data_IF_009142547248
#
_entry.id   IF_009142547248
#
_cell.length_a   1.000
_cell.length_b   1.000
_cell.length_c   1.000
_cell.angle_alpha   90.00
_cell.angle_beta   90.00
_cell.angle_gamma   90.00
#
_symmetry.space_group_name_H-M   'P 1'
#
loop_
_entity.id
_entity.type
_entity.pdbx_description
1 polymer ?
#
# COMPACT_ATOMS: atom_id res chain seq x y z
N UNK A 1 29.57 18.72 -20.63
CA UNK A 1 28.97 19.00 -19.50
C UNK A 1 28.80 20.38 -18.96
N UNK A 2 28.04 21.58 -19.04
CA UNK A 2 28.57 23.08 -18.53
C UNK A 2 28.15 23.65 -17.39
N UNK A 3 28.70 23.54 -16.47
CA UNK A 3 28.14 23.88 -14.55
C UNK A 3 28.77 25.17 -14.62
N UNK A 4 27.36 25.85 -14.15
CA UNK A 4 27.83 27.34 -14.03
C UNK A 4 27.14 27.78 -12.72
N UNK A 5 28.55 28.05 -11.53
CA UNK A 5 28.30 28.73 -10.30
C UNK A 5 26.99 29.78 -10.17
N UNK A 6 25.82 29.51 -9.72
CA UNK A 6 24.81 30.51 -9.11
C UNK A 6 24.98 31.35 -8.04
N UNK A 7 25.59 30.43 -7.00
CA UNK A 7 26.25 31.27 -5.41
C UNK A 7 26.93 30.34 -5.16
N UNK A 8 27.54 30.76 -4.29
CA UNK A 8 28.89 30.02 -3.41
C UNK A 8 28.82 30.64 -1.96
N UNK A 9 28.43 29.59 -0.96
CA UNK A 9 28.22 30.46 0.16
C UNK A 9 29.16 29.31 1.27
N UNK A 10 30.04 29.71 2.06
CA UNK A 10 30.65 28.26 2.76
C UNK A 10 29.69 27.41 3.07
N UNK A 11 29.80 25.97 3.05
CA UNK A 11 28.78 24.78 3.28
C UNK A 11 28.09 25.12 2.35
N UNK A 12 27.19 26.27 0.97
CA UNK A 12 26.21 25.83 0.65
C UNK A 12 26.61 26.47 -0.74
N UNK A 13 26.51 25.20 -2.08
CA UNK A 13 26.29 25.74 -3.32
C UNK A 13 25.60 25.75 -4.48
N UNK A 14 24.85 26.88 -4.94
CA UNK A 14 23.80 26.48 -5.95
C UNK A 14 24.74 26.30 -7.05
N UNK A 15 24.20 25.93 -8.21
CA UNK A 15 24.21 25.61 -9.62
C UNK A 15 23.78 25.33 -10.51
N UNK A 16 23.75 25.93 -11.91
CA UNK A 16 23.38 25.37 -12.75
C UNK A 16 24.04 24.75 -14.04
N UNK A 17 23.19 23.27 -14.15
CA UNK A 17 24.10 22.52 -15.18
C UNK A 17 23.11 21.76 -16.81
N UNK A 18 23.46 22.47 -17.64
CA UNK A 18 23.07 22.42 -18.88
C UNK A 18 23.78 20.79 -19.91
N UNK A 19 23.22 19.87 -19.98
CA UNK A 19 21.97 20.26 -20.38
C UNK A 19 20.49 19.26 -19.23
N UNK A 20 20.29 19.51 -18.60
CA UNK A 20 19.67 18.25 -17.54
C UNK A 20 18.13 18.77 -17.64
N UNK A 21 17.77 18.17 -19.30
CA UNK A 21 16.59 18.27 -19.53
C UNK A 21 16.16 17.41 -17.92
N UNK A 22 14.48 17.90 -18.08
CA UNK A 22 13.31 17.50 -16.80
C UNK A 22 13.19 15.57 -16.79
N UNK A 23 13.52 14.95 -18.12
CA UNK A 23 13.48 13.45 -17.79
C UNK A 23 15.14 12.53 -17.16
N UNK A 24 16.23 13.63 -17.18
CA UNK A 24 17.74 12.75 -16.30
C UNK A 24 17.83 13.33 -15.39
N UNK A 25 16.81 14.37 -14.80
CA UNK A 25 17.02 14.55 -13.43
C UNK A 25 16.45 13.89 -12.40
N UNK A 26 15.49 13.03 -13.06
CA UNK A 26 14.85 11.50 -11.85
C UNK A 26 16.06 10.36 -12.18
N UNK A 27 16.67 10.37 -12.88
CA UNK A 27 17.64 8.93 -12.84
C UNK A 27 18.78 9.50 -12.61
N UNK A 28 19.22 10.78 -12.30
CA UNK A 28 20.32 11.12 -11.28
C UNK A 28 20.68 10.88 -10.26
N UNK A 29 19.58 10.80 -9.18
CA UNK A 29 19.20 10.71 -7.90
C UNK A 29 18.51 9.44 -7.41
N UNK A 30 18.39 8.63 -8.39
CA UNK A 30 17.72 7.29 -8.19
C UNK A 30 18.56 6.04 -8.46
N UNK A 31 19.89 6.63 -8.70
CA UNK A 31 20.81 5.30 -8.38
C UNK A 31 21.91 6.22 -6.73
N UNK A 32 22.27 5.04 -5.85
CA UNK A 32 23.02 5.43 -4.76
C UNK A 32 24.24 6.08 -5.08
N UNK A 33 23.82 7.09 -5.16
CA UNK A 33 25.41 7.94 -5.35
C UNK A 33 26.28 8.29 -4.22
N UNK A 34 27.15 7.62 -3.49
CA UNK A 34 28.13 7.52 -2.58
C UNK A 34 28.18 8.90 -2.47
N UNK A 35 28.05 9.88 -1.77
CA UNK A 35 28.28 11.02 -1.35
C UNK A 35 29.79 10.91 -1.20
N UNK A 36 31.27 11.93 -1.62
CA UNK A 36 32.35 11.91 -0.60
C UNK A 36 32.12 12.77 0.55
N UNK A 37 32.88 12.24 1.56
CA UNK A 37 32.92 12.61 2.99
C UNK A 37 32.89 14.21 2.81
N UNK A 38 31.77 14.78 3.61
CA UNK A 38 31.72 16.37 3.65
C UNK A 38 30.82 16.54 2.66
N UNK A 39 29.84 16.35 2.02
CA UNK A 39 28.87 16.59 1.47
C UNK A 39 28.20 15.97 2.32
N UNK A 40 26.85 16.75 2.20
CA UNK A 40 25.62 17.01 3.16
C UNK A 40 24.13 16.12 2.94
N UNK A 41 24.32 17.08 1.33
CA UNK A 41 22.59 17.23 0.93
C UNK A 41 22.96 17.45 -0.38
N UNK A 42 22.58 17.05 -1.28
CA UNK A 42 22.38 17.28 -2.75
C UNK A 42 20.51 17.45 -3.13
N UNK A 43 20.41 18.28 -3.53
CA UNK A 43 19.11 18.77 -3.60
C UNK A 43 18.79 19.37 -4.88
N UNK A 44 18.36 18.93 -6.25
CA UNK A 44 17.90 19.42 -7.34
C UNK A 44 16.64 19.92 -7.52
N UNK A 45 16.29 21.55 -7.79
CA UNK A 45 15.22 21.78 -8.54
C UNK A 45 14.84 21.11 -9.48
N UNK A 46 13.66 20.70 -9.91
CA UNK A 46 12.82 19.71 -10.76
C UNK A 46 12.60 20.25 -12.52
N UNK A 47 12.30 21.65 -11.92
CA UNK A 47 11.34 23.13 -13.05
C UNK A 47 13.05 23.83 -13.36
N UNK A 48 13.85 24.13 -13.00
CA UNK A 48 14.46 25.47 -13.31
C UNK A 48 16.21 24.29 -13.61
N UNK A 49 16.44 22.80 -13.42
CA UNK A 49 17.58 22.26 -14.01
C UNK A 49 18.86 22.95 -12.55
N UNK A 50 18.81 23.78 -11.65
CA UNK A 50 19.58 24.02 -10.38
C UNK A 50 19.89 23.01 -9.88
N UNK A 51 20.67 22.77 -8.97
CA UNK A 51 21.42 22.09 -8.18
C UNK A 51 21.37 22.64 -6.85
N UNK A 52 21.48 22.26 -5.87
CA UNK A 52 21.68 22.96 -4.20
C UNK A 52 22.38 21.88 -3.56
N UNK A 53 23.64 22.13 -3.48
CA UNK A 53 24.22 20.85 -2.54
C UNK A 53 25.11 21.99 -1.25
N UNK A 54 25.00 20.76 -0.10
CA UNK A 54 25.16 21.57 1.34
C UNK A 54 26.19 20.45 1.11
N UNK A 55 27.70 21.08 2.18
CA UNK A 55 29.14 20.61 2.08
C UNK A 55 29.13 20.89 3.96
N UNK A 56 29.94 20.06 4.54
CA UNK A 56 30.98 21.11 5.35
C UNK A 56 32.36 21.37 4.85
N UNK A 57 32.39 22.67 5.09
CA UNK A 57 33.35 23.94 4.57
C UNK A 57 34.80 23.72 5.87
N UNK A 58 34.81 22.39 6.83
CA UNK A 58 35.95 22.37 7.32
C UNK A 58 36.44 21.00 6.98
N UNK A 59 35.47 20.35 5.64
CA UNK A 59 36.07 18.97 5.35
C UNK A 59 35.95 19.06 3.83
N UNK A 60 35.29 20.10 3.40
CA UNK A 60 35.41 20.21 1.78
C UNK A 60 35.58 21.59 1.27
N UNK A 61 36.08 21.82 0.64
CA UNK A 61 36.41 23.01 -0.44
C UNK A 61 35.20 23.21 -1.41
N UNK A 62 35.29 24.26 -2.30
CA UNK A 62 33.54 24.18 -2.94
C UNK A 62 34.57 23.71 -4.47
N UNK A 63 35.97 23.50 -4.67
CA UNK A 63 36.32 23.28 -5.70
C UNK A 63 36.06 21.82 -5.93
N UNK A 64 36.49 20.73 -4.66
CA UNK A 64 36.34 19.74 -4.86
C UNK A 64 34.93 19.26 -5.04
N UNK A 65 33.86 19.82 -4.57
CA UNK A 65 32.24 19.41 -5.27
C UNK A 65 32.36 19.61 -6.90
N UNK A 66 32.85 20.65 -6.85
CA UNK A 66 32.70 20.93 -8.38
C UNK A 66 33.55 19.67 -9.18
N UNK A 67 34.63 19.62 -8.92
CA UNK A 67 35.03 18.39 -9.95
C UNK A 67 34.65 17.21 -9.62
N UNK A 68 34.33 16.63 -8.45
CA UNK A 68 32.90 15.76 -8.13
C UNK A 68 32.04 15.79 -9.14
N UNK A 69 31.01 16.95 -9.32
CA UNK A 69 29.85 16.86 -10.05
C UNK A 69 30.31 16.58 -11.49
N UNK A 70 31.39 17.47 -12.07
CA UNK A 70 32.21 17.62 -13.05
C UNK A 70 32.55 15.77 -14.16
N UNK A 71 32.67 14.93 -12.92
CA UNK A 71 33.36 13.54 -13.26
C UNK A 71 32.22 12.59 -13.26
N UNK A 72 31.04 12.61 -13.18
CA UNK A 72 29.70 12.06 -13.03
C UNK A 72 29.46 11.98 -14.85
N UNK A 73 29.83 10.59 -15.43
CA UNK A 73 29.19 10.47 -16.88
C UNK A 73 28.07 10.27 -17.18
N UNK A 74 27.42 11.06 -18.07
CA UNK A 74 25.92 11.35 -18.40
C UNK A 74 25.88 10.33 -19.66
N UNK A 75 26.23 9.77 -19.99
CA UNK A 75 26.29 8.86 -21.70
C UNK A 75 25.73 7.59 -21.16
N UNK A 76 25.91 7.28 -20.23
CA UNK A 76 25.66 5.47 -19.43
C UNK A 76 24.01 5.69 -19.61
N UNK A 77 23.42 6.83 -19.13
CA UNK A 77 22.12 7.13 -18.89
C UNK A 77 21.11 7.38 -19.62
N UNK A 78 21.19 7.02 -20.90
CA UNK A 78 20.87 7.28 -22.10
C UNK A 78 20.12 5.82 -23.09
N UNK A 79 21.25 4.71 -22.84
CA UNK A 79 21.03 3.50 -23.49
C UNK A 79 19.62 2.60 -22.69
N UNK A 80 19.63 3.13 -20.87
CA UNK A 80 18.78 2.37 -19.89
C UNK A 80 17.34 2.52 -20.09
N UNK A 81 16.80 4.20 -20.83
CA UNK A 81 15.91 4.49 -20.62
C UNK A 81 14.79 3.89 -21.68
N UNK A 82 15.43 3.43 -22.56
CA UNK A 82 13.93 3.14 -23.97
C UNK A 82 13.71 1.46 -23.40
N UNK A 83 14.07 0.55 -22.45
CA UNK A 83 13.92 -0.66 -22.17
C UNK A 83 12.59 -0.39 -20.86
N UNK A 84 12.74 0.19 -19.92
CA UNK A 84 12.28 0.65 -19.02
C UNK A 84 10.64 1.37 -18.68
N UNK A 85 10.56 2.08 -19.99
CA UNK A 85 10.12 3.20 -19.97
C UNK A 85 8.27 2.38 -21.24
N UNK A 86 8.58 1.73 -21.39
CA UNK A 86 7.72 0.68 -22.60
C UNK A 86 7.28 -0.51 -21.22
N UNK A 87 7.71 -0.87 -20.06
CA UNK A 87 7.58 -1.40 -19.21
C UNK A 87 6.74 -0.87 -18.01
N UNK A 88 6.28 -0.33 -18.18
CA UNK A 88 5.30 0.37 -16.64
C UNK A 88 4.04 0.78 -17.49
N UNK A 89 3.43 -0.69 -17.33
CA UNK A 89 1.82 -1.12 -16.76
C UNK A 89 1.97 -0.49 -15.68
N UNK A 90 0.84 0.47 -15.58
CA UNK A 90 0.20 0.68 -14.28
C UNK A 90 -0.08 -0.73 -13.83
N UNK A 91 -0.41 -0.65 -12.25
CA UNK A 91 -0.46 -2.27 -11.46
C UNK A 91 -2.11 -2.77 -11.64
N UNK A 92 -2.11 -2.76 -13.33
CA UNK A 92 -3.36 -3.63 -13.63
C UNK A 92 -4.08 -4.69 -13.34
N UNK A 93 -3.08 -5.77 -12.33
CA UNK A 93 -3.09 -6.54 -11.64
C UNK A 93 -4.34 -6.75 -10.59
N UNK A 94 -4.27 -5.57 -9.96
CA UNK A 94 -5.97 -5.61 -8.96
C UNK A 94 -6.94 -6.13 -9.45
N UNK A 95 -7.31 -5.67 -10.76
CA UNK A 95 -8.41 -5.56 -11.46
C UNK A 95 -8.79 -6.54 -12.19
N UNK A 96 -7.37 -7.34 -12.87
CA UNK A 96 -7.05 -7.73 -13.61
C UNK A 96 -8.67 -8.57 -13.82
N UNK A 97 -8.71 -9.79 -12.82
CA UNK A 97 -9.68 -10.82 -12.70
C UNK A 97 -11.13 -10.26 -12.45
N UNK A 98 -11.27 -8.57 -11.83
CA UNK A 98 -12.32 -8.55 -11.18
C UNK A 98 -13.50 -7.69 -13.25
N UNK A 99 -12.25 -6.65 -13.24
CA UNK A 99 -12.73 -6.07 -14.39
C UNK A 99 -12.56 -7.43 -15.45
N UNK A 100 -12.47 -8.24 -15.88
CA UNK A 100 -12.79 -9.67 -16.71
C UNK A 100 -14.29 -10.09 -16.16
N UNK A 101 -14.36 -10.10 -15.01
CA UNK A 101 -15.03 -10.60 -14.32
C UNK A 101 -16.83 -9.36 -14.35
N UNK A 102 -16.34 -8.26 -14.66
CA UNK A 102 -17.35 -7.08 -14.75
C UNK A 102 -17.93 -6.95 -16.62
N UNK A 103 -16.22 -7.01 -16.93
CA UNK A 103 -16.53 -7.06 -18.31
C UNK A 103 -17.78 -7.92 -19.21
N UNK A 104 -17.19 -9.77 -18.63
CA UNK A 104 -18.31 -10.66 -19.09
C UNK A 104 -19.44 -10.54 -18.60
N UNK A 105 -19.73 -9.92 -17.60
CA UNK A 105 -21.46 -9.53 -17.11
C UNK A 105 -21.94 -8.68 -17.91
N UNK A 106 -21.20 -7.33 -18.43
CA UNK A 106 -21.72 -6.18 -19.05
C UNK A 106 -21.74 -6.96 -20.27
N UNK A 107 -21.02 -7.66 -20.72
CA UNK A 107 -21.81 -8.53 -22.14
C UNK A 107 -22.50 -9.24 -22.45
N UNK A 108 -22.88 -9.93 -20.77
CA UNK A 108 -23.78 -11.08 -20.66
C UNK A 108 -25.08 -10.00 -20.81
N UNK A 109 -25.16 -9.16 -19.90
CA UNK A 109 -26.13 -8.12 -19.92
C UNK A 109 -26.88 -7.73 -21.36
N UNK A 110 -25.96 -7.25 -22.10
CA UNK A 110 -25.87 -6.46 -23.72
C UNK A 110 -26.24 -7.36 -24.17
N UNK A 111 -25.91 -8.87 -24.43
CA UNK A 111 -26.33 -9.95 -25.00
C UNK A 111 -28.02 -10.56 -24.82
N UNK A 112 -28.29 -10.59 -23.56
CA UNK A 112 -29.66 -10.44 -23.28
C UNK A 112 -30.49 -9.69 -23.41
N UNK A 113 -29.94 -8.50 -23.20
CA UNK A 113 -30.91 -7.29 -23.67
C UNK A 113 -31.21 -7.58 -25.19
N UNK A 114 -30.41 -7.54 -25.79
CA UNK A 114 -30.34 -7.34 -27.43
C UNK A 114 -31.70 -8.67 -27.65
N UNK A 115 -31.12 -10.17 -26.96
CA UNK A 115 -32.06 -10.87 -27.70
C UNK A 115 -33.59 -10.84 -27.05
N UNK A 116 -33.71 -10.00 -25.45
CA UNK A 116 -35.03 -9.36 -25.62
C UNK A 116 -35.85 -8.74 -26.30
N UNK A 117 -35.07 -7.53 -26.65
CA UNK A 117 -35.65 -6.66 -27.95
C UNK A 117 -35.86 -7.53 -28.81
N UNK A 118 -35.29 -8.52 -29.81
CA UNK A 118 -35.35 -9.21 -30.74
C UNK A 118 -36.66 -9.85 -30.99
N UNK A 119 -36.92 -10.56 -29.75
CA UNK A 119 -37.86 -11.64 -29.61
C UNK A 119 -39.10 -11.04 -28.73
N UNK A 120 -39.46 -9.78 -28.74
CA UNK A 120 -40.36 -9.16 -27.50
C UNK A 120 -40.52 -7.83 -28.08
N UNK A 121 -39.64 -7.24 -28.95
CA UNK A 121 -40.11 -5.96 -29.57
C UNK A 121 -40.39 -4.72 -28.05
N UNK A 122 -39.49 -5.27 -27.14
CA UNK A 122 -40.45 -4.49 -25.65
C UNK A 122 -38.95 -3.37 -25.93
N UNK A 123 -38.67 -2.21 -25.98
CA UNK A 123 -37.79 -1.54 -25.45
C UNK A 123 -37.91 -1.23 -23.58
N UNK A 124 -38.78 -1.14 -23.41
CA UNK A 124 -38.96 -1.11 -21.89
C UNK A 124 -37.89 -2.17 -21.32
N UNK A 125 -38.08 -3.22 -21.63
CA UNK A 125 -37.66 -4.71 -21.08
C UNK A 125 -36.27 -4.95 -21.31
N UNK A 126 -35.88 -4.49 -22.14
CA UNK A 126 -34.00 -4.46 -22.94
C UNK A 126 -33.72 -3.49 -22.30
N UNK A 127 -34.05 -2.25 -22.03
CA UNK A 127 -33.67 -1.50 -21.41
C UNK A 127 -33.62 -2.18 -20.06
N UNK A 128 -34.27 -2.35 -19.29
CA UNK A 128 -34.51 -3.04 -17.82
C UNK A 128 -33.36 -3.77 -17.55
N UNK A 129 -33.35 -4.87 -18.33
CA UNK A 129 -32.29 -5.71 -18.31
C UNK A 129 -30.71 -5.49 -18.68
N UNK A 130 -30.43 -4.52 -19.25
CA UNK A 130 -29.09 -3.72 -19.33
C UNK A 130 -28.89 -2.86 -18.34
N UNK A 131 -30.10 -1.75 -17.76
CA UNK A 131 -29.25 -1.83 -16.20
C UNK A 131 -28.81 -2.26 -15.68
N UNK A 132 -30.04 -3.31 -15.20
CA UNK A 132 -29.47 -4.31 -14.26
C UNK A 132 -28.27 -5.38 -13.86
N UNK A 133 -27.82 -5.37 -15.56
CA UNK A 133 -26.69 -6.18 -15.69
C UNK A 133 -24.98 -4.94 -15.37
N UNK A 134 -25.33 -3.52 -14.92
CA UNK A 134 -24.29 -2.92 -15.06
C UNK A 134 -23.97 -2.71 -13.44
N UNK A 135 -22.49 -3.37 -13.17
CA UNK A 135 -21.67 -3.48 -12.36
C UNK A 135 -21.34 -2.62 -11.66
N UNK A 136 -21.48 -1.39 -11.90
CA UNK A 136 -21.36 0.44 -11.02
C UNK A 136 -21.56 0.28 -10.10
N UNK A 137 -22.86 0.02 -9.50
CA UNK A 137 -22.90 -0.27 -7.63
C UNK A 137 -22.22 -1.11 -7.22
N UNK A 138 -21.03 -2.14 -7.43
CA UNK A 138 -20.42 -2.39 -6.40
C UNK A 138 -19.30 -2.61 -6.74
N UNK A 139 -18.69 -1.51 -7.74
CA UNK A 139 -17.36 -0.97 -7.80
C UNK A 139 -17.59 0.49 -6.90
N UNK A 140 -18.49 1.03 -6.78
CA UNK A 140 -18.68 2.66 -5.71
C UNK A 140 -18.88 1.74 -4.46
N UNK A 141 -19.48 0.71 -4.09
CA UNK A 141 -19.88 0.31 -2.90
C UNK A 141 -18.12 0.19 -2.18
N UNK A 142 -17.75 -0.91 -3.16
CA UNK A 142 -16.03 -0.94 -2.72
C UNK A 142 -15.14 0.21 -1.94
N UNK A 143 -15.18 1.37 -3.17
CA UNK A 143 -14.28 2.07 -3.52
C UNK A 143 -14.70 2.97 -1.71
N UNK A 144 -16.04 2.81 -1.79
CA UNK A 144 -16.80 3.73 -0.61
C UNK A 144 -16.01 3.21 0.66
N UNK A 145 -16.23 2.05 0.99
CA UNK A 145 -15.45 1.29 2.07
C UNK A 145 -14.75 1.20 2.25
N UNK A 146 -13.34 1.18 1.46
CA UNK A 146 -11.84 1.97 1.81
C UNK A 146 -11.70 2.41 1.80
N UNK A 147 -12.28 3.60 1.09
CA UNK A 147 -12.02 5.11 1.16
C UNK A 147 -12.19 5.74 2.86
N UNK A 148 -13.40 5.02 3.51
CA UNK A 148 -14.00 5.45 4.67
C UNK A 148 -12.22 4.66 5.59
N UNK A 149 -12.49 3.25 5.48
CA UNK A 149 -11.52 2.92 6.02
C UNK A 149 -10.23 3.03 6.39
N UNK A 150 -9.65 4.01 4.80
CA UNK A 150 -8.17 4.62 5.05
C UNK A 150 -8.47 5.52 6.09
N UNK A 151 -9.67 6.97 5.77
CA UNK A 151 -9.55 8.14 6.87
C UNK A 151 -9.30 7.79 7.86
N UNK A 152 -10.18 6.43 7.99
CA UNK A 152 -10.25 5.94 9.89
C UNK A 152 -8.47 5.41 10.19
N UNK A 153 -8.01 4.67 9.40
CA UNK A 153 -6.98 4.30 9.79
C UNK A 153 -5.47 5.59 9.68
N UNK A 154 -5.88 6.26 8.73
CA UNK A 154 -5.09 7.29 8.32
C UNK A 154 -5.21 8.58 10.14
N UNK A 155 -6.52 8.64 10.40
CA UNK A 155 -6.46 9.00 11.92
C UNK A 155 -5.85 8.64 12.83
N UNK A 156 -5.64 6.78 13.22
CA UNK A 156 -4.77 6.46 14.29
C UNK A 156 -3.48 6.09 13.87
N UNK A 157 -2.71 6.70 12.76
CA UNK A 157 -1.82 7.21 12.27
C UNK A 157 -1.02 5.94 10.90
N UNK A 158 -2.09 5.80 10.68
CA UNK A 158 -1.09 4.49 10.14
C UNK A 158 -1.81 5.25 8.12
N UNK A 159 -0.94 5.97 7.48
CA UNK A 159 -0.67 6.82 6.98
C UNK A 159 -0.60 5.66 5.42
N UNK A 160 -1.53 5.66 4.38
CA UNK A 160 -1.30 5.68 3.27
C UNK A 160 -2.16 6.67 1.87
N UNK A 161 -1.81 6.40 0.90
CA UNK A 161 -2.46 7.34 -0.16
C UNK A 161 -3.89 6.62 -0.75
N UNK A 162 -3.33 5.07 -1.31
CA UNK A 162 -4.04 4.33 -2.10
C UNK A 162 -5.03 3.29 -1.62
N UNK A 163 -6.50 3.25 -1.34
CA UNK A 163 -7.14 3.12 -0.67
C UNK A 163 -7.10 1.34 -1.10
N UNK A 164 -6.74 0.93 -2.24
CA UNK A 164 -7.29 -0.15 -2.44
C UNK A 164 -6.09 -1.65 -1.88
N UNK A 165 -4.73 -0.31 -1.09
CA UNK A 165 -4.06 -1.37 -0.75
C UNK A 165 -4.67 -1.92 0.56
N UNK A 166 -5.36 -1.18 1.41
CA UNK A 166 -6.26 -2.36 1.97
C UNK A 166 -7.05 -3.75 1.82
N UNK A 167 -7.40 -3.74 0.03
CA UNK A 167 -7.20 -5.20 -0.37
C UNK A 167 -6.48 -5.91 -0.06
N UNK A 168 -5.45 -5.70 -0.61
CA UNK A 168 -4.29 -6.35 -0.66
C UNK A 168 -3.49 -6.44 0.92
N UNK A 169 -4.14 -5.98 2.08
CA UNK A 169 -3.35 -5.97 3.08
C UNK A 169 -4.37 -7.34 3.69
N UNK A 170 -5.40 -7.05 3.16
CA UNK A 170 -6.81 -8.54 3.32
C UNK A 170 -6.13 -9.64 3.11
N UNK A 171 -5.17 -9.75 2.17
CA UNK A 171 -4.99 -10.85 1.42
C UNK A 171 -3.50 -11.25 1.38
N UNK A 172 -3.08 -10.50 3.06
CA UNK A 172 -1.53 -10.88 3.27
C UNK A 172 -1.69 -12.72 4.14
N UNK A 173 -1.14 -13.02 3.65
CA UNK A 173 -0.43 -14.34 4.46
C UNK A 173 0.67 -14.76 5.05
N UNK A 174 1.71 -13.73 4.69
CA UNK A 174 2.76 -14.24 5.01
C UNK A 174 3.70 -13.00 5.43
N UNK A 175 4.36 -12.93 6.38
CA UNK A 175 5.01 -11.81 7.17
C UNK A 175 6.06 -11.90 6.97
N UNK A 176 6.78 -10.70 6.71
CA UNK A 176 8.25 -10.48 6.94
C UNK A 176 8.61 -9.40 8.08
N UNK A 177 9.78 -9.87 8.74
CA UNK A 177 9.61 -8.42 9.85
C UNK A 177 11.24 -8.25 9.83
N UNK A 178 11.61 -6.93 9.54
CA UNK A 178 13.30 -6.89 9.72
C UNK A 178 13.71 -7.26 11.02
N UNK A 179 14.99 -7.56 10.92
CA UNK A 179 15.20 -8.17 12.32
C UNK A 179 16.10 -6.91 13.47
N UNK A 180 16.40 -5.53 12.70
CA UNK A 180 16.19 -4.84 13.51
C UNK A 180 15.70 -4.16 14.47
N UNK A 181 13.84 -4.43 14.23
CA UNK A 181 12.61 -3.96 14.91
C UNK A 181 12.61 -5.25 16.15
N UNK A 182 13.44 -6.30 15.78
CA UNK A 182 13.84 -7.51 16.95
C UNK A 182 14.61 -6.45 18.05
N UNK A 183 15.83 -6.27 17.73
CA UNK A 183 16.94 -6.04 18.74
C UNK A 183 17.06 -3.87 18.73
N UNK A 184 16.23 -3.28 19.65
CA UNK A 184 16.20 -2.15 19.96
C UNK A 184 17.62 -2.03 21.62
N UNK A 185 18.30 -1.51 21.53
CA UNK A 185 18.99 -1.14 22.12
C UNK A 185 18.46 -1.08 24.07
N UNK A 186 16.93 -1.78 23.80
CA UNK A 186 15.97 -0.88 25.21
C UNK A 186 15.03 -2.29 25.36
N UNK A 187 14.79 -2.70 26.38
CA UNK A 187 14.18 -4.16 26.94
C UNK A 187 12.88 -4.57 26.19
N UNK A 188 12.97 -5.09 25.04
CA UNK A 188 11.80 -5.64 24.01
C UNK A 188 11.29 -6.69 23.98
N UNK A 189 11.90 -7.39 25.17
CA UNK A 189 11.25 -8.77 24.95
C UNK A 189 9.59 -9.10 25.18
N UNK A 190 8.52 -8.29 25.86
CA UNK A 190 7.61 -8.51 25.86
C UNK A 190 6.36 -7.95 25.31
N UNK A 191 6.43 -6.64 24.66
CA UNK A 191 5.93 -6.16 23.31
C UNK A 191 5.21 -6.83 22.06
N UNK A 192 6.61 -7.32 21.74
CA UNK A 192 6.79 -8.08 20.55
C UNK A 192 6.25 -9.34 20.02
N UNK A 193 6.29 -10.13 21.26
CA UNK A 193 6.15 -11.54 21.55
C UNK A 193 4.42 -11.99 21.67
N UNK A 194 3.91 -10.60 22.41
CA UNK A 194 2.56 -9.91 21.91
C UNK A 194 1.72 -9.37 20.89
N UNK A 195 2.71 -8.91 20.24
CA UNK A 195 1.92 -8.94 18.24
C UNK A 195 2.17 -9.68 17.74
N UNK A 196 2.94 -10.82 18.36
CA UNK A 196 3.27 -11.95 16.93
C UNK A 196 2.34 -12.70 17.21
N UNK A 197 1.93 -12.94 18.75
CA UNK A 197 0.49 -13.96 19.28
C UNK A 197 -0.51 -13.39 18.83
N UNK A 198 -0.70 -11.90 18.44
CA UNK A 198 -1.64 -11.61 18.32
C UNK A 198 -2.04 -11.76 16.52
N UNK A 199 -1.00 -11.84 15.28
CA UNK A 199 -1.10 -11.91 14.24
C UNK A 199 -1.30 -13.30 13.93
N UNK A 200 -0.73 -14.17 14.91
CA UNK A 200 -1.11 -16.05 14.79
C UNK A 200 -2.66 -15.74 15.06
N UNK A 201 -3.16 -14.87 15.88
CA UNK A 201 -4.74 -14.97 16.06
C UNK A 201 -5.60 -14.56 14.88
N UNK A 202 -5.03 -13.93 14.64
CA UNK A 202 -5.80 -13.37 13.20
C UNK A 202 -5.40 -14.09 12.19
N UNK A 203 -4.60 -15.32 11.80
CA UNK A 203 -4.36 -16.10 11.05
C UNK A 203 -3.04 -16.06 10.05
N UNK A 204 -2.43 -15.17 10.37
CA UNK A 204 -0.92 -15.21 10.07
C UNK A 204 -0.02 -16.57 10.49
N UNK A 205 0.59 -17.25 10.01
CA UNK A 205 1.00 -18.17 10.43
C UNK A 205 2.46 -18.18 10.33
N UNK A 206 2.41 -17.54 9.14
CA UNK A 206 4.05 -17.47 8.47
C UNK A 206 4.43 -16.30 8.46
N UNK A 207 5.04 -16.35 9.81
CA UNK A 207 6.18 -15.27 10.28
C UNK A 207 7.30 -15.18 10.00
N UNK A 208 8.22 -14.28 9.32
CA UNK A 208 9.46 -14.89 8.78
C UNK A 208 10.40 -13.78 9.27
N UNK A 209 11.63 -13.61 10.23
CA UNK A 209 12.20 -12.42 9.78
C UNK A 209 13.06 -12.14 8.92
N UNK A 210 13.71 -11.09 8.35
CA UNK A 210 14.43 -10.42 7.47
C UNK A 210 15.63 -9.91 8.21
N UNK A 211 16.77 -10.48 7.80
CA UNK A 211 17.72 -10.04 8.32
C UNK A 211 18.99 -10.03 6.94
N UNK A 212 20.04 -8.97 7.35
CA UNK A 212 21.00 -8.74 6.11
C UNK A 212 22.15 -10.05 6.47
N UNK A 213 22.17 -10.82 8.01
CA UNK A 213 23.27 -11.96 7.69
C UNK A 213 22.28 -13.13 8.71
N UNK A 214 23.20 -14.15 8.35
CA UNK A 214 22.78 -15.33 9.38
C UNK A 214 23.75 -14.96 10.90
N UNK A 215 22.64 -14.70 12.15
CA UNK A 215 23.08 -14.98 13.68
C UNK A 215 22.87 -15.80 14.22
N UNK A 216 23.85 -16.51 15.21
CA UNK A 216 22.83 -17.52 16.05
C UNK A 216 21.97 -16.78 16.76
N UNK A 217 22.10 -15.34 17.33
CA UNK A 217 21.36 -14.47 18.02
C UNK A 217 19.89 -14.99 17.33
N UNK A 218 19.89 -14.23 15.73
CA UNK A 218 18.68 -14.25 15.21
C UNK A 218 17.99 -15.38 14.73
N UNK A 219 18.45 -16.51 14.76
CA UNK A 219 17.79 -18.20 15.41
C UNK A 219 17.35 -18.09 16.08
N UNK A 220 18.13 -17.80 17.63
CA UNK A 220 17.28 -17.88 18.78
C UNK A 220 16.60 -17.13 18.91
N UNK A 221 16.54 -15.87 18.64
CA UNK A 221 14.97 -14.94 18.44
C UNK A 221 14.20 -15.70 18.18
N UNK A 222 13.82 -16.27 17.01
CA UNK A 222 13.01 -16.49 15.64
C UNK A 222 12.42 -18.01 16.74
N UNK A 223 13.46 -18.38 17.74
CA UNK A 223 12.77 -19.72 18.12
C UNK A 223 12.55 -19.34 19.33
N UNK A 224 12.49 -18.50 19.98
CA UNK A 224 11.52 -17.98 21.48
C UNK A 224 10.65 -17.38 21.12
N UNK A 225 10.33 -16.66 20.00
CA UNK A 225 9.04 -15.92 19.34
C UNK A 225 8.33 -16.68 18.97
N UNK A 226 8.77 -17.65 18.44
CA UNK A 226 7.74 -18.51 17.27
C UNK A 226 7.78 -17.58 16.19
N UNK A 227 8.73 -17.58 15.61
CA UNK A 227 8.82 -16.66 14.12
C UNK A 227 9.88 -18.09 12.99
N UNK A 228 9.12 -18.32 12.14
CA UNK A 228 9.73 -19.70 11.27
C UNK A 228 10.77 -19.99 10.50
N UNK A 229 11.50 -19.04 10.08
CA UNK A 229 12.72 -18.86 9.49
C UNK A 229 13.20 -17.69 9.47
N UNK A 230 14.39 -17.39 9.51
CA UNK A 230 15.33 -16.06 9.10
C UNK A 230 16.13 -16.09 7.64
N UNK A 231 15.33 -14.98 7.29
CA UNK A 231 15.30 -14.84 5.52
C UNK A 231 16.39 -13.97 5.28
N UNK A 232 17.30 -14.08 5.02
CA UNK A 232 18.84 -13.59 4.49
C UNK A 232 18.45 -12.68 3.01
N UNK A 233 18.72 -11.29 3.09
CA UNK A 233 18.66 -10.55 2.04
C UNK A 233 19.45 -10.43 0.58
N UNK A 234 20.52 -11.37 1.44
CA UNK A 234 21.80 -11.37 0.37
C UNK A 234 21.88 -12.64 -1.09
N UNK A 235 20.59 -13.86 -0.58
CA UNK A 235 20.60 -15.04 -1.15
C UNK A 235 19.69 -15.14 -1.84
N UNK A 236 18.70 -14.78 -1.80
CA UNK A 236 17.82 -15.14 -2.97
C UNK A 236 16.72 -13.96 -3.45
N UNK A 237 16.76 -14.28 -4.85
CA UNK A 237 15.73 -13.96 -5.55
C UNK A 237 14.45 -14.51 -5.15
N UNK A 238 13.96 -13.98 -4.14
CA UNK A 238 12.32 -14.66 -3.40
C UNK A 238 11.64 -15.11 -4.30
N UNK A 239 10.87 -16.27 -4.90
CA UNK A 239 10.33 -16.82 -5.80
C UNK A 239 9.69 -15.50 -6.23
N UNK A 240 9.06 -15.07 -6.71
CA UNK A 240 7.78 -13.74 -7.76
C UNK A 240 6.59 -14.72 -7.04
N UNK A 241 6.23 -16.09 -6.89
CA UNK A 241 5.35 -16.29 -6.42
C UNK A 241 5.17 -16.62 -4.83
N UNK A 242 6.27 -16.20 -4.00
CA UNK A 242 6.30 -15.59 -3.05
C UNK A 242 6.05 -14.53 -2.48
N UNK A 243 6.27 -13.48 -3.00
CA UNK A 243 6.53 -12.14 -3.26
C UNK A 243 4.80 -11.85 -2.95
N UNK A 244 3.75 -12.87 -4.07
CA UNK A 244 2.45 -11.65 -3.71
C UNK A 244 1.35 -12.12 -2.89
N UNK A 245 1.75 -12.71 -2.14
CA UNK A 245 0.48 -12.61 -0.62
C UNK A 245 1.67 -11.96 0.69
N UNK A 246 2.57 -11.28 0.25
CA UNK A 246 3.84 -11.23 1.29
C UNK A 246 3.66 -9.57 2.00
N UNK A 247 3.60 -9.21 3.16
CA UNK A 247 4.02 -8.22 3.41
C UNK A 247 5.36 -7.82 4.47
N UNK A 248 5.77 -7.11 4.34
CA UNK A 248 7.10 -6.44 4.60
C UNK A 248 6.95 -5.40 6.17
N UNK A 249 7.54 -5.77 7.22
CA UNK A 249 7.51 -4.62 8.27
C UNK A 249 9.07 -4.29 8.20
N UNK A 250 9.19 -3.00 7.62
CA UNK A 250 10.61 -2.26 7.57
C UNK A 250 11.38 -1.34 8.16
N UNK A 251 12.59 -0.97 8.72
CA UNK A 251 13.12 0.44 9.41
C UNK A 251 14.15 0.96 8.34
N UNK A 252 13.74 1.48 7.62
CA UNK A 252 14.32 1.85 6.61
C UNK A 252 14.46 2.13 5.02
N UNK A 253 14.99 2.80 4.20
CA UNK A 253 15.09 2.80 2.93
C UNK A 253 15.66 1.67 1.80
N UNK A 254 16.77 0.85 2.62
CA UNK A 254 17.66 -0.17 2.09
C UNK A 254 17.07 -1.09 1.25
N UNK A 255 15.87 -1.85 2.02
CA UNK A 255 14.60 -2.46 1.88
C UNK A 255 13.68 -2.55 0.65
N UNK A 256 13.11 -1.17 0.84
CA UNK A 256 12.64 -0.62 -0.33
C UNK A 256 12.87 -1.02 -2.32
N UNK A 257 14.11 -1.37 -2.34
CA UNK A 257 14.84 -1.73 -3.80
C UNK A 257 14.83 -3.56 -3.70
N UNK A 258 14.64 -4.14 -2.84
CA UNK A 258 14.96 -5.57 -2.23
C UNK A 258 13.48 -5.94 -2.72
N UNK A 259 12.54 -5.16 -2.11
CA UNK A 259 11.11 -6.09 -2.18
C UNK A 259 10.53 -5.55 -3.32
N UNK A 260 11.13 -5.39 -4.48
CA UNK A 260 10.46 -5.25 -5.68
C UNK A 260 9.47 -5.74 -6.29
N UNK A 261 8.25 -6.42 -5.81
CA UNK A 261 7.34 -7.30 -6.06
C UNK A 261 6.36 -7.93 -4.98
N UNK A 262 6.66 -7.16 -3.94
CA UNK A 262 5.73 -7.37 -2.96
C UNK A 262 4.16 -7.12 -2.77
N UNK A 263 3.44 -7.13 -1.86
CA UNK A 263 2.19 -7.09 -2.01
C UNK A 263 1.98 -5.75 -1.25
N UNK A 264 2.50 -5.62 0.15
CA UNK A 264 2.43 -4.48 1.01
C UNK A 264 3.42 -4.18 1.58
N UNK A 265 3.82 -2.78 1.98
CA UNK A 265 5.11 -2.42 3.09
C UNK A 265 4.85 -1.65 3.95
N UNK A 266 5.14 -1.88 5.07
CA UNK A 266 4.81 -1.47 6.61
C UNK A 266 6.29 -0.56 6.90
N UNK A 267 6.30 0.41 6.83
CA UNK A 267 7.18 1.05 6.89
C UNK A 267 7.13 2.05 8.29
N UNK A 268 8.55 1.79 9.62
CA UNK A 268 8.12 2.06 10.67
C UNK A 268 8.67 3.47 10.44
N UNK A 269 8.58 4.38 10.49
CA UNK A 269 9.24 5.79 10.40
C UNK A 269 9.53 6.71 12.17
N UNK A 270 10.52 7.04 12.35
CA UNK A 270 10.96 7.64 13.36
C UNK A 270 10.37 9.32 13.27
N UNK A 271 9.95 9.94 11.70
CA UNK A 271 10.08 11.17 11.32
C UNK A 271 9.07 10.64 10.04
N UNK A 272 7.87 11.44 9.95
CA UNK A 272 7.23 10.80 8.73
C UNK A 272 7.22 11.96 7.44
N UNK A 273 8.78 11.38 7.01
CA UNK A 273 9.00 12.37 5.57
C UNK A 273 8.03 11.55 4.43
N UNK A 274 7.28 12.85 3.51
CA UNK A 274 6.46 13.12 3.02
C UNK A 274 6.30 11.87 1.83
N UNK A 275 7.51 11.41 1.16
CA UNK A 275 7.31 10.49 -0.11
C UNK A 275 6.72 9.52 0.72
N UNK A 276 5.36 9.03 0.69
CA UNK A 276 4.68 7.77 0.42
C UNK A 276 4.58 7.41 -1.03
N UNK A 277 5.60 6.18 -1.43
CA UNK A 277 5.48 5.22 -2.57
C UNK A 277 3.96 4.64 -2.37
N UNK A 278 3.42 4.53 -3.50
CA UNK A 278 1.66 3.62 -3.80
C UNK A 278 1.58 2.09 -2.75
N UNK A 279 2.83 1.81 -2.48
CA UNK A 279 2.35 0.36 -2.01
C UNK A 279 3.15 0.77 -0.27
N UNK A 280 2.91 1.95 -0.13
CA UNK A 280 4.13 1.59 1.70
C UNK A 280 2.54 2.39 2.31
N UNK A 281 2.79 1.99 3.85
CA UNK A 281 1.97 2.94 4.07
C UNK A 281 2.81 2.92 5.87
N UNK A 282 2.92 3.87 5.53
CA UNK A 282 4.04 4.75 7.16
C UNK A 282 2.86 4.87 9.04
N UNK A 283 3.84 4.74 9.49
CA UNK A 283 3.13 4.51 10.86
C UNK A 283 4.55 4.81 11.88
N UNK A 284 4.42 5.31 13.01
CA UNK A 284 5.71 4.91 14.21
C UNK A 284 5.48 4.10 14.94
N UNK A 285 6.88 3.78 15.08
CA UNK A 285 7.56 2.86 15.85
C UNK A 285 6.70 2.34 17.31
N UNK A 286 6.22 3.77 17.64
CA UNK A 286 5.03 3.14 19.00
C UNK A 286 3.62 2.45 18.68
N UNK A 287 3.33 2.64 17.59
CA UNK A 287 2.31 2.08 16.98
C UNK A 287 2.22 0.49 16.23
N UNK A 288 3.68 -0.05 16.12
CA UNK A 288 3.66 -1.23 15.66
C UNK A 288 2.56 -2.48 16.18
N UNK A 289 2.11 -2.00 17.81
CA UNK A 289 1.06 -3.20 18.91
C UNK A 289 -0.03 -3.02 17.99
N UNK A 290 -0.73 -2.17 17.03
CA UNK A 290 -2.02 -1.59 16.46
C UNK A 290 -1.84 -2.39 14.87
N UNK A 291 -0.56 -2.69 14.40
CA UNK A 291 -0.55 -2.82 12.83
C UNK A 291 -1.81 -4.89 12.77
N UNK A 292 -1.23 -5.30 13.98
CA UNK A 292 -2.45 -6.46 14.11
C UNK A 292 -3.96 -6.34 13.70
N UNK A 293 -4.30 -5.19 13.94
CA UNK A 293 -5.40 -4.51 14.12
C UNK A 293 -5.81 -3.88 12.76
N UNK A 294 -4.89 -3.37 12.23
CA UNK A 294 -4.85 -2.76 10.81
C UNK A 294 -5.41 -4.13 10.08
N UNK A 295 -4.42 -5.19 9.64
CA UNK A 295 -4.66 -6.01 9.39
C UNK A 295 -5.84 -6.72 9.65
N UNK A 296 -6.52 -6.99 10.76
CA UNK A 296 -8.03 -7.35 11.00
C UNK A 296 -8.38 -6.76 10.52
N UNK A 297 -8.67 -5.45 10.92
CA UNK A 297 -9.63 -4.20 9.99
C UNK A 297 -9.76 -4.38 8.84
N UNK A 298 -8.37 -4.67 7.97
CA UNK A 298 -8.80 -5.07 6.47
C UNK A 298 -9.44 -5.67 6.24
N UNK A 299 -9.12 -7.18 7.03
CA UNK A 299 -9.57 -8.51 6.25
C UNK A 299 -11.20 -8.25 6.50
N UNK A 300 -11.78 -7.68 7.84
CA UNK A 300 -12.91 -7.54 8.26
C UNK A 300 -13.79 -6.55 7.12
N UNK A 301 -13.41 -5.49 6.90
CA UNK A 301 -13.83 -4.56 6.34
C UNK A 301 -13.89 -5.55 4.39
N UNK A 302 -12.87 -6.28 4.29
CA UNK A 302 -13.04 -7.16 2.87
C UNK A 302 -14.08 -8.18 2.93
N UNK A 303 -14.12 -9.02 4.38
CA UNK A 303 -15.14 -9.89 4.11
C UNK A 303 -16.86 -9.36 4.09
N UNK A 304 -16.97 -7.75 4.65
CA UNK A 304 -18.16 -7.25 4.66
C UNK A 304 -18.18 -6.87 3.57
N UNK A 305 -17.50 -6.19 2.06
CA UNK A 305 -17.74 -6.24 0.92
C UNK A 305 -17.83 -6.87 0.34
N UNK A 306 -17.28 -8.24 -0.05
CA UNK A 306 -17.91 -9.24 -0.33
C UNK A 306 -19.25 -9.49 -0.18
N UNK A 307 -19.42 -9.54 0.80
CA UNK A 307 -20.98 -9.98 1.93
C UNK A 307 -22.31 -8.97 0.72
N UNK A 308 -21.34 -7.93 1.09
CA UNK A 308 -22.53 -6.64 0.37
C UNK A 308 -22.53 -6.53 -1.26
N UNK A 309 -21.78 -7.31 -1.98
CA UNK A 309 -21.48 -7.23 -3.31
C UNK A 309 -22.22 -8.65 -3.59
N UNK A 310 -22.07 -10.05 -2.76
CA UNK A 310 -23.15 -11.10 -3.24
C UNK A 310 -24.32 -10.52 -2.77
N UNK A 311 -24.97 -9.59 -1.95
CA UNK A 311 -26.18 -9.33 -1.84
C UNK A 311 -27.28 -8.67 -2.88
N UNK A 312 -26.18 -7.37 -3.22
CA UNK A 312 -26.35 -6.55 -4.59
C UNK A 312 -26.27 -7.46 -5.86
N UNK A 313 -25.74 -8.60 -5.95
CA UNK A 313 -25.84 -9.30 -6.96
C UNK A 313 -27.24 -10.34 -7.23
N UNK A 314 -27.62 -11.01 -5.96
CA UNK A 314 -28.56 -11.63 -5.89
C UNK A 314 -29.80 -10.86 -5.70
N UNK A 315 -29.98 -9.65 -5.74
CA UNK A 315 -30.99 -8.56 -6.33
C UNK A 315 -30.60 -8.11 -7.07
N UNK A 316 -29.62 -7.97 -8.03
CA UNK A 316 -29.98 -7.43 -9.75
C UNK A 316 -30.81 -8.92 -10.16
N UNK A 317 -30.19 -10.30 -9.31
CA UNK A 317 -30.45 -11.52 -10.68
C UNK A 317 -32.25 -11.48 -10.24
N UNK A 318 -32.87 -11.53 -9.25
CA UNK A 318 -34.22 -11.14 -8.72
C UNK A 318 -34.93 -10.14 -9.85
N UNK A 319 -34.05 -8.96 -9.98
CA UNK A 319 -34.70 -7.90 -10.29
C UNK A 319 -34.69 -8.27 -12.16
N UNK A 320 -33.57 -8.66 -12.31
CA UNK A 320 -33.73 -9.16 -13.62
C UNK A 320 -34.56 -10.52 -13.78
N UNK A 321 -34.91 -11.27 -13.73
CA UNK A 321 -36.09 -12.06 -13.39
C UNK A 321 -37.52 -11.11 -13.39
N UNK A 322 -37.60 -10.40 -12.61
CA UNK A 322 -38.68 -9.54 -12.62
C UNK A 322 -38.57 -8.60 -13.78
N UNK A 323 -37.38 -8.08 -14.84
CA UNK A 323 -37.79 -7.25 -15.83
C UNK A 323 -37.76 -8.33 -17.19
N UNK A 324 -37.30 -9.66 -17.14
CA UNK A 324 -37.74 -10.51 -18.12
C UNK A 324 -39.34 -11.03 -18.03
N UNK A 325 -40.10 -11.01 -16.65
CA UNK A 325 -41.17 -11.06 -16.72
C UNK A 325 -42.08 -9.78 -17.07
N UNK A 326 -41.56 -8.52 -17.40
CA UNK A 326 -41.97 -7.17 -17.53
C UNK A 326 -42.42 -6.47 -16.55
N UNK A 327 -42.36 -6.99 -15.49
CA UNK A 327 -42.83 -6.55 -14.42
C UNK A 327 -41.85 -5.64 -14.32
N UNK A 328 -41.25 -5.47 -14.56
CA UNK A 328 -40.00 -4.15 -13.96
C UNK A 328 -39.48 -3.51 -15.16
N UNK A 329 -40.15 -1.61 -14.68
CA UNK A 329 -39.60 -0.76 -15.43
C UNK A 329 -38.21 -0.42 -15.87
N UNK A 330 -37.93 0.45 -16.59
CA UNK A 330 -36.47 0.87 -16.34
C UNK A 330 -36.03 1.83 -15.48
N UNK A 331 -37.34 2.53 -14.68
CA UNK A 331 -36.80 3.42 -13.69
C UNK A 331 -37.05 2.82 -12.04
N UNK A 332 -37.99 1.89 -12.12
CA UNK A 332 -37.76 0.97 -10.89
C UNK A 332 -36.67 -0.22 -11.50
N UNK A 333 -36.08 -0.55 -12.47
CA UNK A 333 -34.24 -1.20 -12.88
C UNK A 333 -33.59 0.07 -12.06
N UNK A 334 -33.37 1.77 -12.09
CA UNK A 334 -32.26 2.88 -11.58
C UNK A 334 -32.48 2.44 -10.07
N UNK A 335 -33.80 2.60 -9.65
CA UNK A 335 -33.99 2.43 -8.25
C UNK A 335 -33.64 1.58 -7.33
N UNK A 336 -33.93 0.24 -8.26
CA UNK A 336 -33.26 -1.36 -7.74
C UNK A 336 -31.86 -1.30 -7.58
N UNK A 337 -31.11 -0.61 -8.60
CA UNK A 337 -29.55 -0.45 -8.65
C UNK A 337 -29.26 0.58 -7.45
N UNK A 338 -30.12 1.85 -7.04
CA UNK A 338 -29.09 2.72 -6.60
C UNK A 338 -29.70 2.45 -5.12
N UNK A 339 -30.40 1.58 -4.66
CA UNK A 339 -31.04 1.46 -3.47
C UNK A 339 -29.45 0.17 -3.51
N UNK A 340 -29.82 -0.95 -4.07
CA UNK A 340 -28.22 -2.15 -3.94
C UNK A 340 -27.09 -1.25 -4.07
N UNK A 341 -27.06 0.17 -3.75
CA UNK A 341 -25.85 0.77 -3.59
C UNK A 341 -25.72 1.51 -2.35
N UNK A 342 -26.80 2.53 -2.04
CA UNK A 342 -27.13 3.09 -0.53
C UNK A 342 -27.07 2.01 0.62
N UNK A 343 -28.19 0.99 0.25
CA UNK A 343 -28.15 0.17 1.45
C UNK A 343 -26.87 -0.38 2.32
N UNK A 344 -26.13 -1.32 1.36
CA UNK A 344 -24.87 -1.79 1.67
C UNK A 344 -23.70 -0.56 2.18
N UNK A 345 -24.00 1.18 1.72
CA UNK A 345 -22.73 1.47 1.91
C UNK A 345 -23.51 1.94 3.50
N UNK A 346 -24.87 2.35 3.67
CA UNK A 346 -25.50 2.71 4.91
C UNK A 346 -24.81 1.71 6.19
N UNK A 347 -24.98 0.38 5.81
CA UNK A 347 -24.46 -0.64 6.51
C UNK A 347 -22.87 -0.78 6.21
N UNK A 348 -22.54 -0.52 5.38
CA UNK A 348 -20.94 -0.66 5.93
C UNK A 348 -20.89 -0.19 6.89
N UNK A 349 -21.25 1.54 6.91
CA UNK A 349 -20.78 3.06 7.64
C UNK A 349 -21.25 2.46 9.23
N UNK A 350 -22.18 1.94 8.97
CA UNK A 350 -22.94 1.73 10.82
C UNK A 350 -21.82 0.28 11.10
N UNK A 351 -21.59 -0.85 10.81
CA UNK A 351 -20.67 -1.71 10.30
C UNK A 351 -18.96 -0.84 11.09
N UNK A 352 -18.31 -0.04 10.05
CA UNK A 352 -17.36 0.09 10.89
C UNK A 352 -17.86 1.19 12.12
N UNK A 353 -18.49 2.01 11.94
CA UNK A 353 -18.59 2.64 13.15
C UNK A 353 -18.97 1.55 14.14
N UNK A 354 -19.51 0.66 14.87
CA UNK A 354 -19.63 -0.62 15.72
C UNK A 354 -18.15 -1.12 16.13
N UNK A 355 -17.72 -1.43 14.81
CA UNK A 355 -16.24 -1.65 15.60
C UNK A 355 -15.19 -0.98 15.56
N UNK A 356 -15.59 0.37 15.94
CA UNK A 356 -14.32 1.36 16.32
C UNK A 356 -14.83 1.25 17.71
N UNK A 357 -16.21 1.46 18.38
CA UNK A 357 -16.71 1.52 19.25
C UNK A 357 -15.57 0.18 20.18
N UNK A 358 -15.84 -0.97 19.33
CA UNK A 358 -15.81 -2.40 20.41
C UNK A 358 -13.99 -2.31 20.31
N UNK A 359 -13.17 -1.65 19.63
CA UNK A 359 -12.12 -1.41 19.28
C UNK A 359 -11.42 -1.15 20.85
N UNK A 360 -12.40 0.53 20.92
CA UNK A 360 -11.89 1.45 21.69
C UNK A 360 -12.16 1.13 23.01
N UNK A 361 -12.72 0.21 22.97
CA UNK A 361 -13.29 -0.56 24.76
C UNK A 361 -12.14 -1.51 24.69
N UNK A 362 -11.82 -2.47 24.41
CA UNK A 362 -10.88 -3.55 24.34
C UNK A 362 -9.61 -2.72 24.64
N UNK A 363 -8.79 -1.74 23.67
CA UNK A 363 -7.66 -1.11 23.99
C UNK A 363 -8.11 0.07 25.42
N UNK A 364 -8.69 0.54 25.94
CA UNK A 364 -8.95 1.03 27.11
C UNK A 364 -8.99 -0.12 28.43
N UNK A 365 -9.70 -1.30 27.75
CA UNK A 365 -9.79 -2.30 28.84
C UNK A 365 -8.43 -2.96 28.85
N UNK A 366 -7.51 -3.30 27.74
CA UNK A 366 -6.14 -3.70 27.89
C UNK A 366 -5.07 -2.70 28.78
N UNK A 367 -4.98 -1.42 28.55
CA UNK A 367 -4.39 -0.80 29.46
C UNK A 367 -4.85 -0.46 30.84
N UNK A 368 -5.81 -0.59 30.88
CA UNK A 368 -6.46 -0.65 32.43
C UNK A 368 -5.81 -2.37 33.60
N UNK A 369 -6.21 -3.18 32.10
CA UNK A 369 -5.91 -4.86 32.82
C UNK A 369 -4.18 -4.78 33.35
N UNK A 370 -3.27 -4.48 32.13
CA UNK A 370 -2.25 -4.16 32.32
C UNK A 370 -1.49 -3.31 33.43
N UNK A 371 -1.94 -1.86 33.61
CA UNK A 371 -1.84 -1.63 35.05
C UNK A 371 -2.42 -2.15 36.35
N UNK A 372 -3.28 -2.87 35.99
CA UNK A 372 -3.79 -3.73 37.77
C UNK A 372 -2.54 -4.59 37.90
N UNK A 373 -2.61 -5.39 37.01
CA UNK A 373 -1.33 -6.11 36.95
C UNK A 373 -0.19 -6.04 37.13
N UNK A 374 0.41 -4.70 37.21
CA UNK A 374 1.75 -3.93 37.49
C UNK A 374 1.30 -3.69 39.08
N UNK A 375 0.16 -3.03 39.25
CA UNK A 375 -0.21 -2.68 40.96
C UNK A 375 -0.01 -3.68 41.93
N UNK A 376 -0.39 -5.11 41.42
CA UNK A 376 -0.27 -6.13 42.14
C UNK A 376 1.25 -6.77 42.42
N UNK A 377 2.13 -6.51 41.73
CA UNK A 377 3.79 -6.58 41.66
C UNK A 377 4.71 -6.27 42.70
N UNK A 378 3.76 -4.48 43.19
CA UNK A 378 4.47 -4.01 44.27
C UNK A 378 3.85 -4.26 45.85
#
# INVERSE_FOLDING_TARGET
MEIKVLSSIPGRLRLQINPLRNENVEFFFDKPIQFPPGILLVSPNRVTSRLLVRYDPKLVCTQDVLDWIASIDMNDVSSDVHKDLKSKKYPVKVYQNEFALSKRLLFLSGVISCLALCFTFSLKRSLSLLILGLPGGLFLLRRAAYKITQKHLNAIGFYFEDPNLLYEIAAIKHLLIEDVLFFPEVPLSHPLEMVIKRFRSIGLLDINMLSHETSDTNSYTCYQLGINEVIINQQHSLDKKFLTKTASIVNGSDYCQFLGGQMVMFRVSMKIDQETQAYMILFDSSQVHDLSHVIQTSKYIHKLVIGSENSAVALNTIGFFLAAANLLTPLWAIALCFLNYLVPKIYLNNQIAHYEEAYIDEVECSKFTCTRKYARIR
#
